data_IF_506887201570
#
_entry.id   IF_506887201570
#
_cell.length_a   1.000
_cell.length_b   1.000
_cell.length_c   1.000
_cell.angle_alpha   90.00
_cell.angle_beta   90.00
_cell.angle_gamma   90.00
#
_symmetry.space_group_name_H-M   'P 1'
#
loop_
_entity.id
_entity.type
_entity.pdbx_description
1 polymer ?
#
# COMPACT_ATOMS: atom_id res chain seq x y z
N UNK A 1 -0.38 -6.54 16.74
CA UNK A 1 -0.02 -7.51 16.16
C UNK A 1 -0.18 -8.87 15.43
N UNK A 2 -0.21 -9.85 16.90
CA UNK A 2 -0.68 -11.22 17.20
C UNK A 2 -1.88 -11.47 17.18
N UNK A 3 -2.77 -10.41 16.68
CA UNK A 3 -4.40 -10.81 17.35
C UNK A 3 -4.97 -11.74 16.15
N UNK A 4 -3.93 -11.74 14.94
CA UNK A 4 -4.93 -13.03 14.30
C UNK A 4 -3.93 -14.35 13.82
N UNK A 5 -2.80 -14.56 15.33
CA UNK A 5 -2.31 -15.93 14.86
C UNK A 5 -3.48 -16.29 14.53
N UNK A 6 -3.10 -17.86 14.32
CA UNK A 6 -4.08 -18.91 13.12
C UNK A 6 -2.88 -20.64 13.67
N UNK A 7 -3.77 -21.49 13.38
CA UNK A 7 -2.92 -22.70 13.29
C UNK A 7 -2.82 -23.27 12.04
N UNK A 8 -1.39 -24.04 11.37
CA UNK A 8 -0.74 -24.14 10.37
C UNK A 8 -1.49 -24.70 9.43
N UNK A 9 -2.69 -25.43 9.79
CA UNK A 9 -3.80 -26.19 8.98
C UNK A 9 -4.67 -25.29 8.08
N UNK A 10 -4.43 -23.81 9.03
CA UNK A 10 -5.60 -22.96 8.92
C UNK A 10 -4.54 -21.68 7.94
N UNK A 11 -3.60 -21.33 7.89
CA UNK A 11 -2.64 -20.27 7.41
C UNK A 11 -3.45 -19.96 5.82
N UNK A 12 -3.13 -18.75 5.60
CA UNK A 12 -3.88 -18.25 4.24
C UNK A 12 -2.68 -17.00 3.54
N UNK A 13 -3.12 -16.95 2.92
CA UNK A 13 -2.20 -16.03 2.20
C UNK A 13 -3.18 -14.97 1.11
N UNK A 14 -2.51 -13.77 1.09
CA UNK A 14 -3.44 -12.87 -0.14
C UNK A 14 -3.13 -11.99 -0.81
N UNK A 15 -3.44 -11.27 -1.83
CA UNK A 15 -2.18 -10.71 -2.99
C UNK A 15 -2.99 -9.26 -2.73
N UNK A 16 -2.54 -8.09 -3.04
CA UNK A 16 -3.12 -7.03 -3.52
C UNK A 16 -2.37 -6.50 -5.08
N UNK A 17 -2.71 -6.58 -5.87
CA UNK A 17 -2.51 -5.92 -7.41
C UNK A 17 -2.88 -4.55 -8.37
N UNK A 18 -2.14 -3.39 -7.91
CA UNK A 18 -2.38 -2.27 -8.27
C UNK A 18 -1.68 -1.94 -9.93
N UNK A 19 -2.64 -1.43 -10.93
CA UNK A 19 -2.41 -0.56 -12.32
C UNK A 19 -2.94 0.64 -12.21
N UNK A 20 -2.48 1.36 -13.36
CA UNK A 20 -2.93 2.36 -13.53
C UNK A 20 -4.12 2.00 -14.66
N UNK A 21 -4.90 3.48 -14.94
CA UNK A 21 -5.68 3.30 -15.83
C UNK A 21 -5.70 3.96 -17.14
N UNK A 22 -5.87 3.67 -18.03
CA UNK A 22 -5.85 4.52 -19.07
C UNK A 22 -7.10 4.63 -20.45
N UNK A 23 -7.29 5.19 -20.65
CA UNK A 23 -8.14 5.86 -21.88
C UNK A 23 -7.13 4.97 -23.02
N UNK A 24 -7.89 4.56 -24.24
CA UNK A 24 -7.28 4.36 -25.41
C UNK A 24 -6.34 5.87 -26.07
N UNK A 25 -6.87 6.78 -26.18
CA UNK A 25 -6.40 7.29 -26.62
C UNK A 25 -4.86 8.14 -25.82
N UNK A 26 -4.51 7.49 -24.43
CA UNK A 26 -3.20 7.28 -24.24
C UNK A 26 -3.50 8.06 -22.85
N UNK A 27 -4.54 8.72 -22.48
CA UNK A 27 -4.63 9.79 -21.13
C UNK A 27 -4.72 9.00 -20.17
N UNK A 28 -4.12 8.99 -19.25
CA UNK A 28 -4.88 8.96 -17.79
C UNK A 28 -6.34 9.14 -17.56
N UNK A 29 -7.07 8.34 -17.31
CA UNK A 29 -8.34 8.09 -16.75
C UNK A 29 -8.31 8.62 -15.10
N UNK A 30 -9.31 10.17 -15.30
CA UNK A 30 -9.73 11.07 -14.48
C UNK A 30 -9.99 10.49 -13.17
N UNK A 31 -9.25 10.68 -11.82
CA UNK A 31 -9.65 10.13 -10.62
C UNK A 31 -11.05 10.59 -10.35
N UNK A 32 -11.57 11.62 -10.40
CA UNK A 32 -12.73 12.24 -9.49
C UNK A 32 -13.82 12.23 -10.26
N UNK A 33 -15.16 12.01 -9.64
CA UNK A 33 -16.02 11.92 -10.46
C UNK A 33 -16.29 13.52 -11.22
N UNK A 34 -16.61 13.54 -12.12
CA UNK A 34 -16.86 14.97 -13.12
C UNK A 34 -18.06 14.66 -14.56
N UNK A 35 -18.11 15.41 -15.49
CA UNK A 35 -18.79 15.01 -16.76
C UNK A 35 -17.83 14.24 -17.62
N UNK A 36 -17.02 13.74 -16.95
CA UNK A 36 -16.46 12.32 -17.77
C UNK A 36 -16.35 11.21 -17.18
N UNK A 37 -16.33 10.06 -17.42
CA UNK A 37 -16.36 8.68 -16.54
C UNK A 37 -14.57 8.52 -16.12
N UNK A 38 -14.45 8.65 -15.09
CA UNK A 38 -13.35 8.13 -13.82
C UNK A 38 -13.35 7.08 -12.95
N UNK A 39 -12.31 7.11 -12.47
CA UNK A 39 -11.87 6.24 -11.47
C UNK A 39 -13.00 5.78 -10.59
N UNK A 40 -13.63 6.47 -9.90
CA UNK A 40 -14.34 6.25 -9.05
C UNK A 40 -15.93 5.60 -9.69
N UNK A 41 -15.97 6.33 -10.76
CA UNK A 41 -16.94 5.45 -11.67
C UNK A 41 -16.88 3.99 -11.90
N UNK A 42 -15.71 3.57 -12.53
CA UNK A 42 -15.10 2.48 -12.79
C UNK A 42 -14.91 1.20 -11.16
N UNK A 43 -14.28 1.93 -10.37
CA UNK A 43 -14.26 1.30 -8.86
C UNK A 43 -15.93 1.17 -8.40
N UNK A 44 -17.05 1.84 -8.40
CA UNK A 44 -18.37 1.40 -8.11
C UNK A 44 -18.87 0.26 -9.30
N UNK A 45 -18.76 0.31 -10.37
CA UNK A 45 -18.91 -0.90 -11.22
C UNK A 45 -18.34 -2.61 -11.46
N UNK A 46 -16.84 -2.12 -11.00
CA UNK A 46 -16.30 -3.20 -11.03
C UNK A 46 -16.62 -3.81 -9.40
N UNK A 47 -16.74 -3.48 -8.27
CA UNK A 47 -17.40 -3.79 -7.22
C UNK A 47 -18.54 -4.46 -6.76
N UNK A 48 -19.48 -3.52 -8.05
CA UNK A 48 -21.07 -4.48 -7.77
C UNK A 48 -20.76 -5.81 -8.80
N UNK A 49 -19.94 -6.00 -9.61
CA UNK A 49 -19.84 -7.20 -10.19
C UNK A 49 -18.65 -8.16 -9.54
N UNK A 50 -17.77 -8.24 -8.88
CA UNK A 50 -16.90 -9.17 -8.37
C UNK A 50 -16.83 -9.16 -6.85
N UNK A 51 -18.26 -9.49 -5.95
CA UNK A 51 -18.76 -9.78 -4.73
C UNK A 51 -18.17 -10.57 -4.20
N UNK A 52 -17.44 -12.01 -5.01
CA UNK A 52 -17.33 -12.84 -4.60
C UNK A 52 -15.63 -13.45 -5.29
N UNK A 53 -14.41 -12.38 -5.68
CA UNK A 53 -13.56 -12.18 -6.34
C UNK A 53 -12.68 -11.40 -5.31
N UNK A 54 -12.35 -11.29 -4.49
CA UNK A 54 -12.26 -10.02 -3.70
C UNK A 54 -12.54 -9.31 -3.86
N UNK A 55 -11.82 -7.49 -3.15
CA UNK A 55 -12.50 -6.22 -3.21
C UNK A 55 -11.31 -5.26 -3.81
N UNK A 56 -11.93 -4.32 -4.77
CA UNK A 56 -10.90 -3.35 -5.42
C UNK A 56 -11.60 -1.84 -4.70
N UNK A 57 -10.25 -1.05 -4.48
CA UNK A 57 -10.26 0.00 -3.95
C UNK A 57 -9.37 1.37 -4.92
N UNK A 58 -9.03 2.12 -4.37
CA UNK A 58 -8.35 3.32 -5.51
C UNK A 58 -7.47 3.58 -4.48
N UNK A 59 -6.16 3.59 -5.38
CA UNK A 59 -5.09 4.42 -4.69
C UNK A 59 -4.91 6.19 -4.63
N UNK A 60 -4.38 6.85 -4.17
CA UNK A 60 -4.43 8.80 -4.14
C UNK A 60 -4.60 8.97 -5.73
N UNK A 61 -3.89 8.54 -6.36
CA UNK A 61 -3.74 8.92 -7.82
C UNK A 61 -4.64 8.29 -8.65
N UNK A 62 -5.53 7.40 -8.50
CA UNK A 62 -6.58 7.00 -9.29
C UNK A 62 -6.44 5.48 -9.71
N UNK A 63 -5.14 4.67 -8.97
CA UNK A 63 -4.52 3.57 -9.68
C UNK A 63 -5.84 2.75 -8.87
N UNK A 64 -5.74 1.67 -9.60
CA UNK A 64 -6.74 0.75 -9.34
C UNK A 64 -6.29 -0.58 -8.69
N UNK A 65 -6.38 -1.00 -7.38
CA UNK A 65 -6.11 -1.69 -6.56
C UNK A 65 -7.26 -3.10 -6.47
N UNK A 66 -6.25 -4.32 -6.70
CA UNK A 66 -7.24 -5.71 -6.33
C UNK A 66 -6.66 -6.36 -5.40
N UNK A 67 -7.54 -6.37 -4.21
CA UNK A 67 -6.76 -7.34 -3.03
C UNK A 67 -8.07 -8.77 -3.45
N UNK A 68 -6.80 -9.46 -2.95
CA UNK A 68 -7.78 -11.02 -3.23
C UNK A 68 -8.42 -11.63 -1.91
N UNK A 69 -9.75 -12.39 -1.78
CA UNK A 69 -10.08 -13.07 -0.59
C UNK A 69 -8.39 -13.46 0.28
N UNK A 70 -8.53 -14.05 1.37
CA UNK A 70 -7.25 -15.18 1.61
C UNK A 70 -7.29 -16.32 1.49
N UNK A 71 -6.69 -16.86 1.22
CA UNK A 71 -6.57 -17.95 -0.09
C UNK A 71 -5.39 -19.25 0.62
N UNK A 72 -5.95 -20.41 0.87
CA UNK A 72 -4.84 -21.56 1.32
C UNK A 72 -3.95 -22.22 0.69
N UNK A 73 -3.82 -21.76 -0.43
CA UNK A 73 -2.51 -21.95 -1.01
C UNK A 73 -2.03 -21.37 -2.57
N UNK A 74 -1.05 -21.24 -3.42
CA UNK A 74 -0.39 -20.83 -4.39
C UNK A 74 -1.40 -21.02 -5.93
N UNK A 75 -2.02 -22.40 -5.90
CA UNK A 75 -3.00 -22.87 -6.86
C UNK A 75 -4.60 -21.83 -6.76
N UNK A 76 -4.89 -21.92 -5.86
CA UNK A 76 -6.25 -20.95 -5.39
C UNK A 76 -5.75 -19.78 -5.50
N UNK A 77 -4.55 -18.94 -5.51
CA UNK A 77 -4.45 -17.70 -5.79
C UNK A 77 -4.25 -17.40 -7.00
N UNK A 78 -3.52 -18.01 -8.14
CA UNK A 78 -3.29 -18.30 -9.21
C UNK A 78 -4.22 -18.02 -10.31
N UNK A 79 -5.58 -19.20 -9.63
CA UNK A 79 -6.97 -19.16 -9.95
C UNK A 79 -7.89 -17.91 -9.70
N UNK A 80 -7.75 -17.25 -8.76
CA UNK A 80 -7.79 -16.17 -8.54
C UNK A 80 -7.52 -14.73 -9.12
N UNK A 81 -6.15 -14.86 -9.18
CA UNK A 81 -6.21 -13.68 -10.47
C UNK A 81 -5.80 -13.75 -11.42
N UNK A 82 -6.16 -15.22 -12.21
CA UNK A 82 -6.70 -15.06 -13.44
C UNK A 82 -7.71 -14.47 -13.81
N UNK A 83 -8.86 -14.70 -12.57
CA UNK A 83 -9.87 -14.27 -12.85
C UNK A 83 -9.77 -12.99 -12.62
N UNK A 84 -9.18 -12.33 -11.67
CA UNK A 84 -9.61 -11.38 -12.02
C UNK A 84 -9.32 -10.53 -13.13
N UNK A 85 -7.78 -10.89 -13.57
CA UNK A 85 -7.56 -10.12 -15.09
C UNK A 85 -8.61 -10.49 -15.82
N UNK A 86 -9.10 -11.29 -16.34
CA UNK A 86 -10.15 -11.68 -17.08
C UNK A 86 -10.98 -10.87 -16.96
N UNK A 87 -11.97 -10.81 -15.93
CA UNK A 87 -12.77 -9.70 -15.42
C UNK A 87 -12.49 -8.28 -15.87
N UNK A 88 -11.49 -7.52 -15.40
CA UNK A 88 -10.75 -6.33 -15.37
C UNK A 88 -10.44 -6.40 -16.89
N UNK A 89 -10.27 -7.36 -17.77
CA UNK A 89 -9.95 -7.41 -19.10
C UNK A 89 -11.17 -6.27 -19.64
N UNK A 90 -11.93 -7.78 -19.38
CA UNK A 90 -13.70 -7.50 -20.25
C UNK A 90 -14.01 -6.17 -19.50
N UNK A 91 -13.94 -5.34 -18.71
CA UNK A 91 -14.40 -4.50 -17.96
C UNK A 91 -14.13 -2.95 -18.59
N UNK A 92 -12.44 -3.29 -18.99
CA UNK A 92 -12.23 -2.13 -19.89
C UNK A 92 -12.21 -2.27 -20.94
N UNK A 93 -12.63 -3.07 -21.23
CA UNK A 93 -12.97 -3.03 -22.94
C UNK A 93 -13.88 -2.61 -23.41
N UNK A 94 -14.91 -2.77 -22.37
CA UNK A 94 -16.04 -2.51 -22.77
C UNK A 94 -16.64 -0.68 -22.59
N UNK A 95 -15.17 -0.12 -21.77
CA UNK A 95 -15.50 1.69 -21.23
C UNK A 95 -14.00 1.71 -22.53
N UNK A 96 -13.66 1.58 -23.58
CA UNK A 96 -12.43 1.64 -24.11
C UNK A 96 -11.35 2.54 -23.57
N UNK A 97 -11.18 1.67 -22.26
CA UNK A 97 -10.14 1.76 -21.31
C UNK A 97 -8.24 0.70 -21.40
N UNK A 98 -8.07 0.66 -20.90
CA UNK A 98 -6.59 -0.32 -20.91
C UNK A 98 -6.08 -0.43 -19.71
N UNK A 99 -5.49 -1.29 -18.99
CA UNK A 99 -5.00 -1.17 -17.65
C UNK A 99 -3.11 -0.74 -17.94
N UNK A 100 -2.32 -0.46 -17.20
CA UNK A 100 -0.87 -0.39 -17.82
C UNK A 100 -0.10 -0.53 -15.83
N UNK A 101 0.36 -2.01 -16.05
CA UNK A 101 0.89 -2.84 -15.26
C UNK A 101 2.74 -2.71 -14.95
N UNK A 102 2.85 -1.08 -15.28
CA UNK A 102 4.35 -0.67 -15.01
C UNK A 102 4.39 -0.39 -12.90
N UNK A 103 5.17 -0.29 -12.76
CA UNK A 103 5.30 0.03 -11.01
C UNK A 103 5.65 2.12 -10.82
N UNK A 104 5.77 2.24 -11.99
CA UNK A 104 5.88 3.97 -11.92
C UNK A 104 4.57 4.31 -13.16
N UNK A 105 4.09 5.18 -12.99
CA UNK A 105 3.33 5.90 -14.43
C UNK A 105 4.43 6.38 -15.11
N UNK A 106 4.30 5.70 -16.52
CA UNK A 106 6.09 5.95 -17.90
C UNK A 106 5.22 7.01 -18.27
N UNK A 107 4.47 8.25 -18.15
CA UNK A 107 3.81 8.80 -18.99
C UNK A 107 3.91 10.49 -18.31
N UNK A 108 2.69 10.12 -16.83
CA UNK A 108 2.35 11.03 -16.48
C UNK A 108 3.43 11.80 -15.43
N UNK A 109 3.46 12.96 -15.15
CA UNK A 109 4.24 13.69 -13.84
C UNK A 109 3.33 13.90 -12.74
N UNK A 110 3.69 13.89 -11.30
CA UNK A 110 2.62 14.05 -9.89
C UNK A 110 1.62 14.98 -10.14
N UNK A 111 2.25 15.92 -11.00
CA UNK A 111 1.48 17.38 -11.47
C UNK A 111 0.22 17.66 -12.35
N UNK A 112 0.36 16.53 -13.11
CA UNK A 112 -0.91 15.73 -14.14
C UNK A 112 -1.68 15.25 -13.90
N UNK A 113 -1.62 14.32 -12.57
CA UNK A 113 -2.91 13.38 -11.90
C UNK A 113 -3.07 14.21 -10.93
N UNK A 114 -4.77 14.27 -11.36
CA UNK A 114 -5.68 14.79 -9.53
C UNK A 114 -4.97 13.82 -8.37
N UNK A 115 -5.35 14.34 -7.45
CA UNK A 115 -5.69 13.56 -6.08
C UNK A 115 -7.09 13.21 -5.70
N UNK A 116 -7.01 12.19 -5.21
CA UNK A 116 -8.56 11.31 -5.13
C UNK A 116 -9.19 12.36 -3.53
N UNK A 117 -10.30 13.01 -3.63
CA UNK A 117 -10.89 14.13 -2.65
C UNK A 117 -11.19 13.22 -1.47
N UNK A 118 -10.74 12.84 -0.40
CA UNK A 118 -10.29 12.62 0.30
C UNK A 118 -9.51 12.91 1.37
N UNK A 119 -10.04 13.45 2.79
CA UNK A 119 -9.48 13.93 3.56
C UNK A 119 -7.71 13.64 3.94
N UNK A 120 -8.00 12.72 3.95
CA UNK A 120 -6.86 11.53 4.47
C UNK A 120 -5.75 11.53 3.62
N UNK A 121 -5.81 11.83 1.89
CA UNK A 121 -5.16 11.77 1.26
C UNK A 121 -4.24 13.25 1.14
N UNK A 122 -5.08 14.12 1.49
CA UNK A 122 -5.15 15.69 1.68
C UNK A 122 -3.96 15.86 2.52
N UNK A 123 -4.14 15.16 3.50
CA UNK A 123 -3.04 15.50 4.57
C UNK A 123 -1.85 14.20 4.58
N UNK A 124 -1.95 13.31 3.61
CA UNK A 124 -0.42 12.72 3.35
C UNK A 124 -0.06 13.45 2.26
N UNK A 125 -1.11 14.28 1.34
CA UNK A 125 0.25 14.69 0.13
C UNK A 125 0.92 16.24 0.61
N UNK A 126 0.11 16.76 1.73
CA UNK A 126 0.72 17.83 2.40
C UNK A 126 2.52 17.34 3.30
N UNK A 127 1.80 16.70 3.53
CA UNK A 127 3.30 15.79 4.43
C UNK A 127 4.08 15.65 4.06
N UNK A 128 3.98 14.70 2.51
CA UNK A 128 4.82 14.10 1.42
C UNK A 128 5.55 15.45 1.26
N UNK A 129 4.62 16.18 0.99
CA UNK A 129 5.64 17.25 0.12
C UNK A 129 6.58 17.98 0.99
N UNK A 130 6.83 18.04 2.15
CA UNK A 130 7.67 18.20 3.54
C UNK A 130 8.79 17.34 3.79
N UNK A 131 8.49 15.61 3.81
CA UNK A 131 9.24 15.13 4.33
C UNK A 131 10.25 14.18 3.48
N UNK A 132 10.18 14.41 2.32
CA UNK A 132 11.30 13.81 0.92
C UNK A 132 10.84 14.67 0.11
N UNK A 133 11.72 14.23 -1.33
CA UNK A 133 11.04 14.75 -2.40
C UNK A 133 10.60 13.69 -3.37
N UNK A 134 10.20 12.83 -3.18
CA UNK A 134 9.71 11.78 -4.12
C UNK A 134 7.59 11.54 -3.25
N UNK A 135 7.20 12.09 -2.36
CA UNK A 135 6.47 11.80 -2.50
C UNK A 135 4.96 11.61 -3.04
N UNK A 136 5.14 13.07 -3.95
CA UNK A 136 3.61 12.60 -4.97
C UNK A 136 4.03 11.80 -5.58
N UNK A 137 5.07 11.66 -6.31
CA UNK A 137 5.19 10.52 -7.20
C UNK A 137 4.48 8.74 -6.49
N UNK A 138 5.55 8.80 -5.18
CA UNK A 138 4.87 7.58 -4.10
C UNK A 138 3.25 7.72 -4.40
N UNK A 139 2.71 8.63 -4.23
CA UNK A 139 0.96 8.60 -3.66
C UNK A 139 0.24 8.36 -5.36
N UNK A 140 0.85 9.21 -6.72
CA UNK A 140 -0.16 9.53 -7.65
C UNK A 140 0.40 8.43 -8.47
N UNK A 141 1.85 8.14 -8.64
CA UNK A 141 2.50 8.11 -10.09
C UNK A 141 3.13 5.96 -9.59
N UNK A 142 2.89 5.63 -8.64
CA UNK A 142 3.62 4.35 -8.39
C UNK A 142 2.45 3.43 -7.95
N UNK A 143 2.67 1.88 -8.65
CA UNK A 143 2.04 0.97 -8.03
C UNK A 143 2.91 -0.56 -8.04
N UNK A 144 2.32 -1.40 -7.27
CA UNK A 144 3.40 -2.49 -6.67
C UNK A 144 2.53 -3.94 -6.80
N UNK A 145 3.02 -4.87 -6.33
CA UNK A 145 2.00 -6.36 -6.43
C UNK A 145 2.80 -6.37 -4.22
N UNK A 146 1.73 -6.66 -3.77
CA UNK A 146 2.06 -6.75 -2.12
C UNK A 146 1.05 -7.94 -1.82
N UNK A 147 1.62 -9.08 -1.11
CA UNK A 147 1.48 -10.38 -0.61
C UNK A 147 1.41 -10.49 0.86
N UNK A 148 -0.10 -10.59 1.69
CA UNK A 148 0.01 -10.47 2.91
C UNK A 148 0.04 -12.25 3.51
N UNK A 149 0.71 -12.17 4.59
CA UNK A 149 0.88 -13.96 5.19
C UNK A 149 0.24 -13.97 6.59
N UNK A 150 -0.14 -15.06 6.69
CA UNK A 150 -0.65 -15.20 8.30
C UNK A 150 0.31 -15.50 8.63
N UNK A 151 0.26 -15.88 9.98
CA UNK A 151 1.52 -16.94 10.91
C UNK A 151 0.89 -17.22 12.41
N UNK A 152 1.49 -18.57 12.60
CA UNK A 152 1.27 -19.11 13.82
C UNK A 152 1.66 -18.81 15.03
N UNK A 153 2.45 -17.67 15.20
CA UNK A 153 3.33 -16.78 16.28
C UNK A 153 4.15 -15.77 16.21
N UNK A 154 4.47 -15.64 16.88
CA UNK A 154 5.32 -14.39 17.61
C UNK A 154 6.82 -15.25 16.76
N UNK A 155 7.21 -16.39 17.53
CA UNK A 155 8.47 -17.03 16.23
C UNK A 155 8.56 -16.62 15.14
N UNK A 156 7.76 -16.84 14.52
CA UNK A 156 7.47 -17.44 12.84
C UNK A 156 7.14 -16.26 12.51
N UNK A 157 6.41 -15.42 13.10
CA UNK A 157 6.19 -13.65 12.41
C UNK A 157 7.92 -12.87 12.62
N UNK A 158 8.13 -13.19 13.17
CA UNK A 158 9.69 -12.38 13.64
C UNK A 158 10.51 -13.01 12.40
N UNK A 159 10.71 -14.24 12.38
CA UNK A 159 11.32 -14.86 11.55
C UNK A 159 10.77 -14.35 9.63
N UNK A 160 9.86 -14.61 9.66
CA UNK A 160 9.30 -14.42 8.31
C UNK A 160 9.27 -12.91 7.95
N UNK A 161 9.33 -12.09 8.87
CA UNK A 161 9.42 -10.32 8.88
C UNK A 161 10.97 -10.07 8.56
N UNK A 162 11.75 -11.04 9.13
CA UNK A 162 13.28 -10.49 9.15
C UNK A 162 13.79 -11.23 7.35
N UNK A 163 13.27 -12.55 7.31
CA UNK A 163 13.97 -13.00 5.87
C UNK A 163 12.87 -12.22 5.04
N UNK A 164 12.13 -11.99 4.65
CA UNK A 164 11.39 -11.22 3.93
C UNK A 164 12.07 -10.16 3.59
N UNK A 165 12.30 -9.24 4.37
CA UNK A 165 13.00 -7.50 4.71
C UNK A 165 14.17 -7.80 4.11
N UNK A 166 15.35 -8.87 4.47
CA UNK A 166 16.55 -9.50 3.70
C UNK A 166 16.56 -9.66 2.29
N UNK A 167 15.51 -10.34 1.80
CA UNK A 167 15.11 -11.30 0.97
C UNK A 167 14.63 -9.99 -0.33
N UNK A 168 14.41 -8.88 0.21
CA UNK A 168 13.29 -7.70 -0.50
C UNK A 168 14.03 -6.83 -1.74
N UNK A 169 15.87 -6.59 -1.36
CA UNK A 169 16.57 -6.02 -2.58
C UNK A 169 16.74 -7.08 -3.67
N UNK A 170 16.73 -8.57 -3.70
CA UNK A 170 16.61 -9.73 -4.81
C UNK A 170 15.50 -9.54 -5.13
N UNK A 171 14.11 -9.72 -4.30
CA UNK A 171 12.86 -9.50 -4.70
C UNK A 171 12.73 -8.35 -5.84
N UNK A 172 12.57 -6.90 -5.25
CA UNK A 172 12.79 -5.77 -6.11
C UNK A 172 13.69 -5.70 -7.05
N UNK A 173 14.51 -6.32 -7.08
CA UNK A 173 15.56 -6.54 -8.94
C UNK A 173 15.01 -7.41 -9.84
N UNK A 174 14.76 -9.18 -9.25
CA UNK A 174 14.11 -9.91 -9.73
C UNK A 174 12.48 -9.31 -10.92
N UNK A 175 11.78 -8.29 -9.93
CA UNK A 175 10.47 -8.28 -10.31
C UNK A 175 10.41 -6.58 -10.97
N UNK A 176 11.50 -5.91 -10.85
CA UNK A 176 11.72 -4.73 -11.02
C UNK A 176 10.87 -4.21 -12.42
N UNK A 177 9.95 -3.36 -12.80
CA UNK A 177 9.23 -3.11 -13.74
C UNK A 177 9.40 -1.60 -13.50
N UNK A 178 10.09 -0.44 -13.57
CA UNK A 178 9.76 0.47 -13.41
C UNK A 178 10.52 1.77 -14.31
N UNK A 179 10.59 1.52 -15.40
CA UNK A 179 12.26 1.39 -16.21
C UNK A 179 11.97 3.11 -17.16
N UNK A 180 10.81 3.83 -16.89
CA UNK A 180 9.84 4.96 -16.98
C UNK A 180 9.95 6.07 -16.52
N UNK A 181 9.65 7.78 -16.34
CA UNK A 181 8.77 7.92 -15.98
C UNK A 181 9.05 9.43 -16.82
N UNK A 182 7.52 10.24 -17.20
CA UNK A 182 7.76 11.80 -17.91
C UNK A 182 8.27 11.64 -19.42
N UNK A 183 7.23 10.20 -19.84
CA UNK A 183 7.97 9.38 -21.47
C UNK A 183 9.66 9.36 -22.03
N UNK A 184 10.42 9.22 -20.70
CA UNK A 184 11.62 8.55 -20.90
C UNK A 184 11.75 8.11 -20.22
N UNK A 185 13.77 6.83 -20.51
CA UNK A 185 13.90 6.25 -19.94
C UNK A 185 14.38 6.64 -18.76
N UNK A 186 14.53 6.02 -17.20
CA UNK A 186 15.65 6.73 -16.84
C UNK A 186 16.86 5.91 -16.18
N UNK A 187 17.58 5.21 -16.80
CA UNK A 187 18.76 4.10 -17.11
C UNK A 187 18.37 3.11 -15.92
N UNK A 188 17.53 3.32 -15.47
CA UNK A 188 17.40 2.06 -14.14
C UNK A 188 16.39 1.36 -13.90
N UNK A 189 16.22 0.28 -13.94
CA UNK A 189 15.09 -0.61 -13.96
C UNK A 189 13.69 -0.53 -12.35
N UNK A 190 14.25 -0.21 -11.40
CA UNK A 190 13.42 0.14 -10.27
C UNK A 190 13.65 1.25 -9.75
N UNK A 191 12.92 2.47 -10.73
CA UNK A 191 12.58 3.52 -10.22
C UNK A 191 11.81 3.75 -9.23
N UNK A 192 10.35 3.09 -8.68
CA UNK A 192 9.76 2.94 -7.90
C UNK A 192 10.62 2.59 -6.36
N UNK A 193 11.54 1.74 -6.27
CA UNK A 193 12.63 1.82 -5.35
C UNK A 193 12.90 3.14 -4.94
N UNK A 194 13.40 3.86 -5.85
CA UNK A 194 14.13 5.03 -5.68
C UNK A 194 12.76 6.08 -5.10
N UNK A 195 11.87 6.01 -5.67
CA UNK A 195 10.82 6.91 -4.95
C UNK A 195 10.42 6.67 -3.46
N UNK A 196 10.21 5.30 -3.28
CA UNK A 196 9.74 5.14 -1.84
C UNK A 196 11.32 5.27 -1.15
N UNK A 197 12.00 5.22 -1.14
CA UNK A 197 13.20 5.70 -0.43
C UNK A 197 13.31 7.01 -0.16
N UNK A 198 13.40 7.98 -1.35
CA UNK A 198 12.85 9.30 -1.09
C UNK A 198 11.58 9.91 -0.76
N UNK A 199 10.49 9.04 0.06
CA UNK A 199 9.37 9.65 0.28
C UNK A 199 9.23 9.98 1.40
N UNK A 200 9.81 9.30 2.60
CA UNK A 200 9.72 9.29 4.14
C UNK A 200 10.42 8.50 4.75
N UNK A 201 11.53 8.45 5.35
CA UNK A 201 12.58 8.13 5.78
C UNK A 201 12.11 7.18 7.44
N UNK A 202 11.22 8.38 7.89
CA UNK A 202 10.74 7.90 9.45
C UNK A 202 10.36 6.66 8.98
N UNK A 203 9.34 6.15 7.88
CA UNK A 203 8.04 5.63 7.89
C UNK A 203 8.54 4.31 6.85
N UNK A 204 9.25 4.83 6.02
CA UNK A 204 9.57 4.20 4.53
C UNK A 204 11.26 3.25 4.90
N UNK A 205 11.27 2.56 3.77
CA UNK A 205 12.58 1.47 3.55
C UNK A 205 12.32 0.74 4.67
N UNK A 206 13.75 -0.24 4.65
CA UNK A 206 14.02 -1.95 5.19
C UNK A 206 13.98 -1.62 6.59
N UNK A 207 13.79 -2.45 7.47
CA UNK A 207 13.94 -2.75 8.85
C UNK A 207 15.26 -2.87 9.45
N UNK A 208 16.16 -2.44 8.41
CA UNK A 208 17.75 -2.35 8.91
C UNK A 208 18.12 -1.48 8.96
N UNK A 209 17.03 -0.02 7.98
CA UNK A 209 17.75 1.42 8.53
C UNK A 209 16.90 1.74 9.66
N UNK A 210 16.16 0.96 10.02
CA UNK A 210 15.43 1.32 11.77
C UNK A 210 15.89 0.56 12.77
N UNK A 211 17.13 -0.09 12.50
CA UNK A 211 17.98 -0.66 13.45
C UNK A 211 17.35 -1.82 14.23
N UNK A 212 16.77 -2.81 13.23
CA UNK A 212 16.23 -4.10 12.89
C UNK A 212 16.99 -5.09 12.42
N UNK A 213 18.33 -6.19 13.10
CA UNK A 213 19.09 -6.79 12.64
C UNK A 213 18.99 -7.81 13.12
N UNK A 214 18.07 -8.30 13.64
CA UNK A 214 17.79 -9.98 13.67
C UNK A 214 16.30 -10.25 13.79
N UNK A 215 15.97 -11.53 13.68
CA UNK A 215 15.11 -12.34 13.78
C UNK A 215 14.61 -12.15 15.25
N UNK A 216 15.64 -12.40 15.92
CA UNK A 216 15.36 -12.45 17.68
C UNK A 216 14.94 -10.81 18.55
N UNK A 217 13.59 -11.26 18.58
CA UNK A 217 13.38 -9.64 19.31
C UNK A 217 12.97 -8.74 18.50
N UNK A 218 12.63 -9.34 16.92
CA UNK A 218 11.93 -8.06 16.27
C UNK A 218 10.67 -7.15 16.58
N UNK A 219 10.18 -8.01 16.86
CA UNK A 219 8.55 -7.91 17.43
C UNK A 219 8.85 -6.30 18.27
N UNK A 220 9.64 -6.23 19.36
CA UNK A 220 9.50 -5.39 20.61
C UNK A 220 10.48 -4.28 19.32
N UNK A 221 11.13 -4.59 19.00
CA UNK A 221 11.82 -3.70 18.18
C UNK A 221 11.15 -2.80 17.25
N UNK A 222 10.40 -3.55 16.63
CA UNK A 222 9.38 -3.31 15.15
C UNK A 222 8.46 -1.95 16.43
N UNK A 223 8.14 -2.28 17.47
CA UNK A 223 7.05 -1.99 17.99
C UNK A 223 7.61 -0.46 18.62
N UNK A 224 8.83 -0.52 18.88
CA UNK A 224 9.68 0.49 19.60
C UNK A 224 10.10 1.68 18.25
N UNK A 225 9.99 1.14 17.40
CA UNK A 225 10.25 1.91 15.66
C UNK A 225 8.70 2.75 16.31
N UNK A 226 7.92 2.21 15.95
CA UNK A 226 6.22 2.68 15.48
C UNK A 226 5.99 3.79 16.32
N UNK A 227 6.28 3.45 17.31
CA UNK A 227 5.98 4.20 18.38
C UNK A 227 6.44 6.01 18.40
N UNK A 228 8.06 5.54 18.10
CA UNK A 228 8.36 6.77 17.80
C UNK A 228 8.72 7.25 15.92
N UNK A 229 7.68 6.65 15.38
CA UNK A 229 6.98 7.39 14.24
C UNK A 229 6.14 8.49 14.24
N UNK A 230 6.44 9.75 13.49
CA UNK A 230 5.99 11.03 13.62
C UNK A 230 4.55 10.43 13.19
N UNK A 231 3.07 10.44 13.22
CA UNK A 231 2.00 10.13 13.04
C UNK A 231 1.73 10.80 11.61
N UNK A 232 0.81 10.62 10.70
CA UNK A 232 0.74 11.28 9.69
C UNK A 232 -0.50 12.14 9.94
N UNK A 233 -1.47 11.61 10.47
CA UNK A 233 -2.88 12.35 10.99
C UNK A 233 -2.78 11.52 12.45
N UNK A 234 -3.64 12.81 12.82
CA UNK A 234 -4.89 11.70 14.22
C UNK A 234 -6.37 11.96 14.45
N UNK A 235 -6.92 11.29 15.26
CA UNK A 235 -8.35 11.26 15.11
C UNK A 235 -8.39 12.04 16.49
N UNK A 236 -9.70 13.50 16.60
CA UNK A 236 -9.61 14.60 16.87
C UNK A 236 -10.64 13.70 17.91
N UNK A 237 -11.69 14.69 18.79
CA UNK A 237 -12.36 14.51 19.40
C UNK A 237 -14.02 14.24 19.05
N UNK A 238 -14.09 14.40 17.82
CA UNK A 238 -15.17 14.09 16.78
C UNK A 238 -15.25 12.69 16.06
N UNK A 239 -14.05 12.34 16.36
CA UNK A 239 -13.40 11.45 14.96
C UNK A 239 -12.86 11.88 13.55
N UNK A 240 -12.66 12.95 13.56
CA UNK A 240 -12.26 13.56 12.39
C UNK A 240 -10.73 13.42 12.23
N UNK A 241 -9.77 13.49 11.06
CA UNK A 241 -8.64 13.47 10.88
C UNK A 241 -8.03 14.33 10.82
N UNK A 242 -7.42 14.47 11.49
CA UNK A 242 -6.67 15.88 11.68
C UNK A 242 -4.85 15.56 11.43
N UNK A 243 -4.28 16.33 10.81
CA UNK A 243 -3.05 16.35 10.46
C UNK A 243 -2.13 16.70 12.38
N UNK A 244 -1.18 15.37 12.25
CA UNK A 244 -0.35 15.93 13.81
C UNK A 244 1.17 15.90 13.55
N UNK A 245 1.59 16.39 14.60
CA UNK A 245 3.02 16.69 14.27
C UNK A 245 3.93 15.38 15.81
N UNK A 246 3.16 14.94 16.40
CA UNK A 246 3.49 14.26 17.39
C UNK A 246 3.68 12.63 17.07
N UNK A 247 4.48 11.70 18.01
CA UNK A 247 5.01 10.39 17.25
C UNK A 247 3.97 9.52 17.84
N UNK A 248 3.58 8.63 17.19
CA UNK A 248 2.35 7.46 16.98
C UNK A 248 2.25 7.65 18.78
N UNK A 249 3.58 7.16 19.83
CA UNK A 249 3.47 6.88 20.96
C UNK A 249 2.49 7.97 21.62
N UNK A 250 2.83 9.11 21.85
CA UNK A 250 2.16 10.06 22.06
C UNK A 250 0.55 10.32 21.73
N UNK A 251 0.17 10.23 20.59
CA UNK A 251 -1.56 10.41 20.11
C UNK A 251 -1.81 9.16 20.78
N UNK A 252 -1.42 7.54 20.95
CA UNK A 252 -1.59 6.52 21.41
C UNK A 252 -1.82 6.94 22.99
N UNK A 253 -1.15 7.27 23.51
CA UNK A 253 -1.06 7.91 25.46
C UNK A 253 -2.51 8.88 24.99
N UNK A 254 -2.63 9.88 24.42
CA UNK A 254 -3.63 10.78 24.36
C UNK A 254 -5.06 10.20 24.59
N UNK A 255 -5.16 9.18 23.81
CA UNK A 255 -6.64 8.53 23.37
C UNK A 255 -6.27 7.10 24.65
N UNK A 256 -5.46 6.86 25.21
CA UNK A 256 -5.41 6.04 26.22
C UNK A 256 -6.08 6.71 27.56
N UNK A 257 -5.43 8.15 27.94
CA UNK A 257 -5.93 8.78 29.06
C UNK A 257 -7.27 9.65 29.05
N UNK A 258 -7.59 9.15 28.03
CA UNK A 258 -9.20 9.97 27.51
C UNK A 258 -10.10 8.53 27.76
N UNK A 259 -9.60 7.22 28.27
CA UNK A 259 -10.42 5.86 27.62
C UNK A 259 -11.17 5.52 26.10
N UNK A 260 -10.24 5.87 25.27
CA UNK A 260 -10.54 6.41 23.91
C UNK A 260 -10.03 5.04 23.08
N UNK A 261 -9.02 4.71 23.42
CA UNK A 261 -8.18 3.78 22.90
C UNK A 261 -8.79 2.59 23.00
N UNK A 262 -8.73 2.10 21.36
CA UNK A 262 -9.15 0.88 21.03
C UNK A 262 -8.70 -0.03 20.30
N UNK A 263 -8.43 -1.22 19.69
CA UNK A 263 -8.08 -2.14 18.65
C UNK A 263 -8.13 -1.34 17.32
N UNK A 264 -8.75 -0.41 16.94
CA UNK A 264 -8.95 -0.35 15.64
C UNK A 264 -7.78 1.09 15.53
N UNK A 265 -7.55 2.17 16.73
CA UNK A 265 -7.14 3.14 16.90
C UNK A 265 -5.52 2.14 16.66
N UNK A 266 -4.92 1.26 17.22
CA UNK A 266 -3.79 1.34 17.40
C UNK A 266 -3.79 0.27 15.44
N UNK A 267 -4.70 -0.72 15.27
CA UNK A 267 -4.43 -0.55 13.74
C UNK A 267 -4.12 0.45 12.40
N UNK A 268 -5.00 1.56 12.49
CA UNK A 268 -5.31 2.88 11.99
C UNK A 268 -3.75 3.71 12.13
N UNK A 269 -3.04 3.22 13.29
CA UNK A 269 -1.54 4.44 13.39
C UNK A 269 -0.83 3.16 12.69
N UNK A 270 -0.71 1.79 12.66
CA UNK A 270 0.14 0.65 12.03
C UNK A 270 0.40 1.03 10.55
N UNK A 271 -1.44 1.52 10.21
CA UNK A 271 -1.61 1.71 8.44
C UNK A 271 -0.26 3.08 8.20
N UNK A 272 0.35 3.75 9.07
CA UNK A 272 0.95 5.40 8.78
C UNK A 272 2.49 4.82 8.64
N UNK A 273 2.75 3.30 8.56
CA UNK A 273 4.16 2.66 8.55
C UNK A 273 3.92 2.09 6.88
N UNK A 274 5.35 2.27 6.33
CA UNK A 274 5.19 1.93 5.07
C UNK A 274 6.62 1.57 4.91
N UNK A 275 7.14 1.04 5.76
CA UNK A 275 8.36 -0.36 5.21
C UNK A 275 8.01 -1.01 4.41
N UNK A 276 9.17 -1.88 3.88
CA UNK A 276 9.14 -2.84 2.75
C UNK A 276 8.51 -3.77 3.14
N UNK A 277 8.49 -4.35 4.59
CA UNK A 277 8.24 -5.25 5.53
C UNK A 277 7.01 -4.87 6.40
N UNK A 278 5.95 -4.90 6.55
CA UNK A 278 4.78 -4.25 7.45
C UNK A 278 4.77 -5.30 8.19
N UNK A 279 4.68 -5.00 9.66
CA UNK A 279 3.51 -5.87 10.95
C UNK A 279 2.47 -5.13 11.15
N UNK A 280 1.09 -6.18 10.64
CA UNK A 280 -0.05 -5.54 10.93
C UNK A 280 -0.61 -6.57 12.02
N UNK A 281 -1.73 -6.67 12.05
CA UNK A 281 -2.59 -8.14 11.80
C UNK A 281 -2.22 -9.61 11.16
N UNK A 282 -1.36 -9.58 10.27
CA UNK A 282 -0.99 -10.29 9.17
C UNK A 282 1.03 -9.30 9.01
N UNK A 283 1.30 -10.65 8.35
CA UNK A 283 2.80 -9.90 7.40
C UNK A 283 2.34 -9.65 6.18
N UNK A 284 2.68 -8.47 5.43
CA UNK A 284 2.65 -7.67 4.82
C UNK A 284 3.69 -7.30 4.10
N UNK A 285 4.18 -7.85 2.75
CA UNK A 285 5.37 -7.90 2.00
C UNK A 285 5.32 -6.62 0.86
N UNK A 286 5.97 -5.80 0.82
CA UNK A 286 5.56 -4.50 0.27
C UNK A 286 6.52 -4.54 -1.54
N UNK A 287 6.22 -4.46 -2.34
CA UNK A 287 6.75 -4.94 -3.62
C UNK A 287 7.13 -3.61 -4.28
#
# INVERSE_FOLDING_TARGET
LLSNIVVSEERKLGIEEECFIYKNNGSRLPVNKSNEFSAVDLLEIINRKTLNNGHYTLEPGGQLEWSSLPLKNLNLLNDALKKHKYVLSNLLKKYDLKSISYATDPQFSPEEIELIKDNKYQLMDERFDISGTMGRWMMRNSASIQINFDTTGKKELEEMAFISDSLHPVASFIFSNSPFINNSGVGIKNMRNLIWENTDNKRCRNLFDHNIFSSSGLLEKYIEYVLNVPALFKIDENNNLKKSDKTINIELQFLHKQNRLTPQNIKFYLQQIFTNVRLKNVLEVRG
#
